data_IF_762944647870
#
_entry.id   IF_762944647870
#
_cell.length_a   1.000
_cell.length_b   1.000
_cell.length_c   1.000
_cell.angle_alpha   90.00
_cell.angle_beta   90.00
_cell.angle_gamma   90.00
#
_symmetry.space_group_name_H-M   'P 1'
#
loop_
_entity.id
_entity.type
_entity.pdbx_description
1 polymer ?
#
# COMPACT_ATOMS: atom_id res chain seq x y z
N UNK A 1 -13.03 24.87 -3.49
CA UNK A 1 -12.12 26.07 -3.25
C UNK A 1 -11.65 26.71 -4.78
N UNK A 2 -12.21 27.58 -4.95
CA UNK A 2 -11.29 28.34 -6.68
C UNK A 2 -10.17 28.63 -6.50
N UNK A 3 -9.08 28.57 -7.15
CA UNK A 3 -7.67 28.81 -6.63
C UNK A 3 -7.42 28.99 -8.34
N UNK A 4 -6.95 30.00 -8.38
CA UNK A 4 -5.79 30.72 -9.77
C UNK A 4 -4.40 30.19 -9.80
N UNK A 5 -3.94 29.26 -10.92
CA UNK A 5 -2.81 28.57 -10.31
C UNK A 5 -1.84 29.48 -12.19
N UNK A 6 -0.99 29.58 -12.17
CA UNK A 6 0.09 29.83 -13.06
C UNK A 6 0.15 28.54 -13.56
N UNK A 7 0.56 28.41 -15.12
CA UNK A 7 0.76 27.22 -15.67
C UNK A 7 1.16 27.55 -16.76
N UNK A 8 2.29 26.30 -17.03
CA UNK A 8 2.81 26.84 -18.76
C UNK A 8 1.56 26.81 -20.27
N UNK A 9 1.67 27.19 -21.10
CA UNK A 9 0.31 26.86 -22.31
C UNK A 9 0.44 26.25 -22.63
N UNK A 10 1.67 25.62 -22.81
CA UNK A 10 1.47 24.30 -23.42
C UNK A 10 1.24 23.21 -22.76
N UNK A 11 1.31 23.23 -21.69
CA UNK A 11 1.35 21.65 -20.71
C UNK A 11 -0.10 22.08 -20.39
N UNK A 12 -1.10 23.23 -20.30
CA UNK A 12 -2.13 23.80 -20.15
C UNK A 12 -2.87 23.00 -21.48
N UNK A 13 -2.61 23.28 -22.39
CA UNK A 13 -3.42 22.85 -23.66
C UNK A 13 -3.20 21.19 -23.71
N UNK A 14 -1.92 20.45 -23.67
CA UNK A 14 -1.97 19.02 -23.22
C UNK A 14 -2.84 18.89 -22.35
N UNK A 15 -2.89 19.35 -21.20
CA UNK A 15 -3.70 18.72 -20.12
C UNK A 15 -5.32 19.07 -20.52
N UNK A 16 -5.96 20.26 -21.13
CA UNK A 16 -6.85 19.82 -21.95
C UNK A 16 -7.01 18.88 -22.71
N UNK A 17 -6.47 18.66 -23.75
CA UNK A 17 -6.64 17.64 -24.74
C UNK A 17 -6.80 16.39 -24.02
N UNK A 18 -5.83 15.66 -22.81
CA UNK A 18 -6.46 15.13 -21.96
C UNK A 18 -7.22 14.63 -21.01
N UNK A 19 -7.92 16.56 -20.86
CA UNK A 19 -8.88 15.67 -20.07
C UNK A 19 -10.23 14.98 -21.41
N UNK A 20 -10.43 15.94 -21.93
CA UNK A 20 -11.62 15.75 -23.18
C UNK A 20 -11.32 14.59 -23.79
N UNK A 21 -9.95 14.41 -23.89
CA UNK A 21 -9.93 13.05 -24.36
C UNK A 21 -10.91 11.22 -23.48
N UNK A 22 -10.45 11.64 -22.08
CA UNK A 22 -11.04 10.96 -20.80
C UNK A 22 -12.39 11.51 -20.51
N UNK A 23 -13.15 12.37 -21.43
CA UNK A 23 -14.70 12.72 -21.03
C UNK A 23 -14.69 13.75 -19.68
N UNK A 24 -13.28 14.41 -19.14
CA UNK A 24 -13.20 15.01 -17.54
C UNK A 24 -12.73 16.43 -18.00
N UNK A 25 -13.15 17.42 -17.13
CA UNK A 25 -12.84 18.57 -17.35
C UNK A 25 -11.66 18.69 -16.95
N UNK A 26 -10.75 19.63 -17.17
CA UNK A 26 -9.57 20.11 -16.69
C UNK A 26 -9.19 20.36 -15.09
N UNK A 27 -10.00 20.77 -14.75
CA UNK A 27 -10.41 20.68 -12.84
C UNK A 27 -10.60 19.61 -12.19
N UNK A 28 -11.41 18.50 -12.79
CA UNK A 28 -11.18 17.35 -12.07
C UNK A 28 -9.90 16.15 -12.72
N UNK A 29 -9.49 16.61 -13.43
CA UNK A 29 -8.17 15.84 -13.83
C UNK A 29 -7.36 16.66 -12.52
N UNK A 30 -7.13 18.14 -12.85
CA UNK A 30 -6.10 18.32 -11.45
C UNK A 30 -6.26 17.96 -10.09
N UNK A 31 -7.53 17.48 -9.61
CA UNK A 31 -8.11 17.34 -8.51
C UNK A 31 -7.60 15.99 -7.89
N UNK A 32 -7.96 15.08 -9.48
CA UNK A 32 -7.65 13.39 -9.24
C UNK A 32 -6.00 13.28 -8.98
N UNK A 33 -5.51 14.42 -9.99
CA UNK A 33 -3.71 14.17 -9.68
C UNK A 33 -3.22 14.49 -8.54
N UNK A 34 -4.27 15.23 -8.25
CA UNK A 34 -3.15 16.24 -6.85
C UNK A 34 -3.93 15.45 -5.74
N UNK A 35 -5.15 14.84 -5.64
CA UNK A 35 -5.39 13.45 -4.69
C UNK A 35 -4.47 12.33 -4.78
N UNK A 36 -3.96 11.33 -5.65
CA UNK A 36 -3.35 10.66 -5.83
C UNK A 36 -1.65 10.96 -5.57
N UNK A 37 -1.36 12.14 -6.01
CA UNK A 37 -0.15 12.56 -5.77
C UNK A 37 0.38 12.70 -4.09
N UNK A 38 -0.73 12.97 -3.22
CA UNK A 38 -0.77 13.58 -2.24
C UNK A 38 -1.25 12.39 -1.30
N UNK A 39 -1.77 10.87 -1.79
CA UNK A 39 -2.61 10.35 -1.05
C UNK A 39 -1.60 9.30 -1.65
N UNK A 40 -0.90 9.05 -2.57
CA UNK A 40 -0.09 7.95 -3.13
C UNK A 40 0.83 7.69 -2.05
N UNK A 41 0.86 6.84 -0.98
CA UNK A 41 1.80 5.91 -0.04
C UNK A 41 2.95 5.88 -1.31
N UNK A 42 4.17 6.14 -0.17
CA UNK A 42 5.59 6.16 -0.83
C UNK A 42 5.47 4.59 -1.31
N UNK A 43 5.98 4.13 -2.58
CA UNK A 43 6.18 2.70 -2.95
C UNK A 43 6.60 2.23 -2.27
N UNK A 44 6.39 1.07 -1.69
CA UNK A 44 6.50 0.62 -0.28
C UNK A 44 8.44 -0.42 -1.40
N UNK A 45 9.11 -0.07 -0.97
CA UNK A 45 10.48 -0.35 -1.21
C UNK A 45 10.22 -1.56 -1.83
N UNK A 46 10.56 -2.59 -2.97
CA UNK A 46 10.37 -3.94 -2.53
C UNK A 46 11.06 -4.58 -1.68
N UNK A 47 10.04 -5.17 -0.64
CA UNK A 47 10.67 -5.65 0.82
C UNK A 47 11.55 -6.35 0.44
N UNK A 48 12.91 -6.54 0.59
CA UNK A 48 14.17 -7.79 0.94
C UNK A 48 12.94 -8.87 1.41
N UNK A 49 13.35 -9.60 0.15
CA UNK A 49 12.53 -11.17 0.56
C UNK A 49 13.13 -11.48 1.79
N UNK A 50 12.43 -11.66 3.35
CA UNK A 50 12.63 -12.00 4.27
C UNK A 50 12.43 -13.50 4.16
N UNK A 51 13.53 -14.32 4.55
CA UNK A 51 13.31 -15.81 4.43
C UNK A 51 13.47 -16.08 5.87
N UNK A 52 12.35 -16.38 6.51
CA UNK A 52 11.77 -16.66 7.53
C UNK A 52 12.49 -18.15 7.82
N UNK A 53 13.30 -18.97 8.66
CA UNK A 53 14.09 -20.01 8.91
C UNK A 53 12.18 -20.59 9.61
N UNK A 54 12.31 -21.80 8.49
CA UNK A 54 11.20 -22.87 8.75
C UNK A 54 12.08 -24.14 9.40
N UNK A 55 10.98 -24.52 10.94
CA UNK A 55 11.59 -25.88 11.17
C UNK A 55 10.96 -26.61 10.45
N UNK A 56 11.03 -28.28 9.84
CA UNK A 56 10.59 -29.22 9.41
C UNK A 56 9.71 -29.63 10.69
N UNK A 57 8.14 -30.53 10.28
CA UNK A 57 7.86 -31.29 11.54
C UNK A 57 6.54 -31.44 10.64
N UNK A 58 5.66 -32.71 11.57
CA UNK A 58 4.52 -33.23 11.07
C UNK A 58 3.04 -32.17 11.41
N UNK A 59 3.33 -31.17 11.72
CA UNK A 59 2.43 -30.13 12.17
C UNK A 59 2.22 -29.99 13.55
N UNK A 60 1.37 -29.48 14.14
CA UNK A 60 0.83 -29.21 15.88
C UNK A 60 0.99 -30.65 16.22
N UNK A 61 1.52 -30.59 17.71
CA UNK A 61 1.63 -31.56 18.55
C UNK A 61 -0.20 -31.65 19.29
N UNK A 62 -0.33 -32.80 19.09
CA UNK A 62 -2.10 -32.81 19.57
C UNK A 62 -2.09 -32.82 20.93
N UNK A 63 -3.45 -31.25 21.02
CA UNK A 63 -3.49 -30.77 22.47
C UNK A 63 -2.58 -29.25 22.42
N UNK A 64 -2.04 -29.25 21.61
CA UNK A 64 -0.98 -27.89 22.03
C UNK A 64 -1.95 -27.10 21.35
N UNK A 65 -2.25 -25.84 21.69
CA UNK A 65 -3.00 -24.64 21.45
C UNK A 65 -1.63 -23.23 21.19
N UNK A 66 -1.37 -23.05 19.98
CA UNK A 66 -0.59 -21.80 19.83
C UNK A 66 -1.15 -20.27 19.93
N UNK A 67 -2.43 -20.24 20.36
CA UNK A 67 -2.68 -19.14 20.76
C UNK A 67 -2.80 -18.81 22.26
N UNK A 68 -2.08 -19.78 23.06
CA UNK A 68 -2.48 -19.58 24.48
C UNK A 68 -0.55 -19.65 24.78
N UNK A 69 -0.11 -18.47 25.04
CA UNK A 69 0.98 -18.19 25.16
C UNK A 69 2.00 -18.86 26.83
N UNK A 70 1.25 -19.05 27.14
CA UNK A 70 1.45 -19.57 28.84
C UNK A 70 1.26 -21.02 28.72
N UNK A 71 -0.29 -21.76 28.31
CA UNK A 71 0.48 -23.16 28.23
C UNK A 71 1.32 -23.71 27.41
N UNK A 72 1.75 -23.23 25.86
CA UNK A 72 2.83 -23.17 25.34
C UNK A 72 4.21 -23.23 26.13
N UNK A 73 4.60 -22.30 26.55
CA UNK A 73 5.86 -22.32 27.22
C UNK A 73 6.19 -23.15 28.52
N UNK A 74 4.74 -23.31 29.11
CA UNK A 74 5.15 -24.76 30.44
C UNK A 74 5.22 -25.93 29.92
N UNK A 75 5.00 -25.99 28.32
CA UNK A 75 5.12 -27.24 27.73
C UNK A 75 6.45 -27.64 27.55
N UNK A 76 7.11 -26.36 27.24
CA UNK A 76 8.45 -26.26 26.46
C UNK A 76 9.18 -26.40 27.77
N UNK A 77 9.25 -25.79 28.50
CA UNK A 77 9.99 -25.78 29.73
C UNK A 77 10.03 -27.43 30.79
N UNK A 78 9.41 -27.89 30.51
CA UNK A 78 9.43 -28.97 31.44
C UNK A 78 9.98 -30.79 31.30
N UNK A 79 10.97 -30.14 29.62
CA UNK A 79 11.30 -30.83 28.94
C UNK A 79 12.83 -31.40 29.56
#
# INVERSE_FOLDING_TARGET
MRTTIQLDDNLHEMARRYAQANGKTLTALLEELLREKLLARPKRLPAEQVKLKTVNGRGMLRGVDLDDNAALLDLMETR
#
